data_IF_571897986637
#
_entry.id   IF_571897986637
#
_cell.length_a   1.000
_cell.length_b   1.000
_cell.length_c   1.000
_cell.angle_alpha   90.00
_cell.angle_beta   90.00
_cell.angle_gamma   90.00
#
_symmetry.space_group_name_H-M   'P 1'
#
loop_
_entity.id
_entity.type
_entity.pdbx_description
1 polymer ?
#
# COMPACT_ATOMS: atom_id res chain seq x y z
N UNK A 1 -34.08 -8.61 14.72
CA UNK A 1 -35.37 -9.38 13.59
C UNK A 1 -34.47 -9.98 12.38
N UNK A 2 -35.07 -11.09 11.58
CA UNK A 2 -34.12 -11.46 10.85
C UNK A 2 -34.35 -10.82 9.51
N UNK A 3 -33.59 -10.02 8.78
CA UNK A 3 -33.82 -9.94 7.77
C UNK A 3 -34.48 -10.86 6.26
N UNK A 4 -35.27 -9.93 5.89
CA UNK A 4 -35.90 -10.43 4.53
C UNK A 4 -35.57 -9.75 3.04
N UNK A 5 -35.94 -10.72 2.24
CA UNK A 5 -35.74 -10.30 0.65
C UNK A 5 -36.87 -10.72 -0.39
N UNK A 6 -36.71 -10.07 -0.89
CA UNK A 6 -38.39 -10.68 -2.45
C UNK A 6 -37.50 -11.11 -3.49
N UNK A 7 -38.23 -12.32 -3.69
CA UNK A 7 -37.61 -13.49 -5.10
C UNK A 7 -39.06 -12.99 -5.60
N UNK A 8 -39.03 -12.35 -6.90
CA UNK A 8 -40.37 -12.05 -7.48
C UNK A 8 -41.51 -11.81 -6.59
N UNK A 9 -43.01 -12.68 -6.29
CA UNK A 9 -43.98 -12.21 -5.27
C UNK A 9 -43.85 -12.64 -4.26
N UNK A 10 -42.41 -13.61 -3.98
CA UNK A 10 -42.68 -14.03 -2.16
C UNK A 10 -41.13 -13.28 -1.36
N UNK A 11 -41.62 -13.14 -0.28
CA UNK A 11 -40.55 -12.77 0.68
C UNK A 11 -40.25 -13.70 1.12
N UNK A 12 -38.88 -13.66 1.52
CA UNK A 12 -38.11 -14.86 1.92
C UNK A 12 -37.46 -14.83 2.82
N UNK A 13 -37.11 -14.99 4.14
CA UNK A 13 -36.17 -14.89 4.91
C UNK A 13 -34.51 -14.80 4.33
N UNK A 14 -33.43 -14.09 4.69
CA UNK A 14 -32.56 -13.87 3.81
C UNK A 14 -31.17 -14.67 4.70
N UNK A 15 -30.44 -15.40 4.07
CA UNK A 15 -29.67 -16.02 4.30
C UNK A 15 -28.55 -15.40 4.91
N UNK A 16 -27.70 -16.11 5.86
CA UNK A 16 -27.06 -14.79 6.89
C UNK A 16 -25.63 -14.57 5.97
N UNK A 17 -25.56 -15.33 5.32
CA UNK A 17 -23.88 -15.12 4.02
C UNK A 17 -24.62 -13.91 3.29
N UNK A 18 -25.97 -13.86 2.57
CA UNK A 18 -26.10 -12.54 1.93
C UNK A 18 -26.61 -11.24 3.23
N UNK A 19 -26.78 -11.33 4.03
CA UNK A 19 -27.13 -10.32 4.65
C UNK A 19 -25.54 -10.04 5.46
N UNK A 20 -24.80 -10.35 5.69
CA UNK A 20 -23.07 -10.03 5.87
C UNK A 20 -23.02 -9.33 4.25
N UNK A 21 -23.53 -9.91 3.12
CA UNK A 21 -22.73 -9.56 2.32
C UNK A 21 -23.39 -7.81 1.77
N UNK A 22 -24.89 -8.04 1.84
CA UNK A 22 -25.18 -6.84 2.15
C UNK A 22 -24.67 -5.55 3.03
N UNK A 23 -24.39 -6.06 4.05
CA UNK A 23 -23.61 -5.25 5.03
C UNK A 23 -22.82 -4.71 4.98
N UNK A 24 -21.64 -5.52 4.33
CA UNK A 24 -20.57 -5.05 3.48
C UNK A 24 -20.43 -4.18 2.70
N UNK A 25 -21.25 -4.11 1.75
CA UNK A 25 -21.72 -3.43 0.61
C UNK A 25 -22.40 -1.79 0.96
N UNK A 26 -23.31 -1.87 2.03
CA UNK A 26 -24.48 -0.92 2.73
C UNK A 26 -23.12 -0.24 3.34
N UNK A 27 -22.09 -0.81 4.07
CA UNK A 27 -21.11 -0.23 5.08
C UNK A 27 -19.92 -0.43 4.95
N UNK A 28 -19.34 -0.38 3.92
CA UNK A 28 -18.14 -0.82 4.00
C UNK A 28 -16.87 -0.45 4.47
N UNK A 29 -17.20 0.61 4.86
CA UNK A 29 -16.30 1.57 6.17
C UNK A 29 -16.37 0.65 7.47
N UNK A 30 -17.31 0.10 7.84
CA UNK A 30 -17.43 -0.25 9.21
C UNK A 30 -16.94 -2.24 8.91
N UNK A 31 -16.90 -2.61 7.80
CA UNK A 31 -16.72 -3.93 7.76
C UNK A 31 -14.96 -4.16 7.05
N UNK A 32 -14.55 -2.79 6.80
CA UNK A 32 -13.08 -2.41 5.85
C UNK A 32 -12.33 -3.51 7.03
N UNK A 33 -10.98 -4.46 6.78
CA UNK A 33 -10.34 -5.05 7.36
C UNK A 33 -9.56 -4.09 7.89
N UNK A 34 -9.03 -3.36 7.06
CA UNK A 34 -7.99 -2.33 8.28
C UNK A 34 -8.44 -1.61 9.41
N UNK A 35 -9.69 -1.53 9.60
CA UNK A 35 -10.66 -0.79 10.54
C UNK A 35 -11.01 -2.14 11.63
N UNK A 36 -10.91 -3.61 12.08
CA UNK A 36 -11.04 -4.50 12.25
C UNK A 36 -9.92 -4.54 13.45
N UNK A 37 -9.95 -4.54 14.94
CA UNK A 37 -9.40 -4.97 16.11
C UNK A 37 -8.26 -6.18 15.73
N UNK A 38 -6.53 -5.91 15.60
CA UNK A 38 -6.02 -6.91 15.40
C UNK A 38 -6.17 -8.20 16.16
N UNK A 39 -6.06 -9.53 16.04
CA UNK A 39 -6.46 -10.61 16.85
C UNK A 39 -4.92 -11.09 17.28
N UNK A 40 -4.14 -10.81 16.91
CA UNK A 40 -2.69 -11.22 17.52
C UNK A 40 -1.67 -10.38 17.61
N UNK A 41 -1.60 -9.11 17.18
CA UNK A 41 -0.72 -7.60 17.55
C UNK A 41 -1.47 -7.36 18.96
N UNK A 42 -0.84 -7.04 20.03
CA UNK A 42 -0.94 -5.80 20.88
C UNK A 42 -0.13 -4.35 20.74
N UNK A 43 -0.25 -3.12 21.43
CA UNK A 43 0.47 -2.23 21.08
C UNK A 43 2.06 -2.34 21.03
N UNK A 44 1.96 -2.97 21.77
CA UNK A 44 3.74 -3.03 22.84
C UNK A 44 4.50 -4.06 21.28
N UNK A 45 3.34 -5.01 20.25
CA UNK A 45 4.51 -5.59 19.11
C UNK A 45 4.63 -4.62 18.78
N UNK A 46 4.17 -3.43 18.31
CA UNK A 46 4.34 -2.08 17.24
C UNK A 46 5.70 -2.17 17.70
N UNK A 47 6.31 -1.85 16.15
CA UNK A 47 7.70 -0.92 16.19
C UNK A 47 7.66 0.43 16.65
N UNK A 48 8.16 0.67 17.99
CA UNK A 48 8.06 1.77 18.24
C UNK A 48 9.12 2.77 17.58
N UNK A 49 10.03 2.00 17.26
CA UNK A 49 11.55 3.08 16.79
C UNK A 49 11.07 3.39 15.22
N UNK A 50 10.35 2.57 14.68
CA UNK A 50 9.48 2.82 13.44
C UNK A 50 8.67 3.72 13.64
N UNK A 51 7.93 3.57 14.37
CA UNK A 51 6.64 4.91 14.98
C UNK A 51 7.03 6.13 15.00
N UNK A 52 8.32 5.91 15.95
CA UNK A 52 8.89 7.55 15.92
C UNK A 52 9.17 7.90 14.94
N UNK A 53 10.10 7.26 14.03
CA UNK A 53 11.12 7.34 13.05
C UNK A 53 10.03 8.26 11.46
N UNK A 54 8.49 7.79 11.51
CA UNK A 54 7.33 8.02 10.54
C UNK A 54 7.04 9.23 11.70
N UNK A 55 6.53 9.64 12.53
CA UNK A 55 6.49 10.90 13.25
C UNK A 55 7.18 12.06 12.87
N UNK A 56 8.84 11.74 13.23
CA UNK A 56 9.77 12.91 13.32
C UNK A 56 9.54 12.90 11.05
N UNK A 57 9.74 12.03 10.67
CA UNK A 57 9.98 12.33 8.99
C UNK A 57 8.36 13.55 9.07
N UNK A 58 7.24 13.09 9.47
CA UNK A 58 5.75 14.10 8.76
C UNK A 58 6.29 15.45 10.06
N UNK A 59 7.02 15.62 10.94
CA UNK A 59 6.97 16.77 11.64
C UNK A 59 7.98 17.74 11.04
N UNK A 60 9.44 16.66 10.27
CA UNK A 60 10.61 17.78 8.92
C UNK A 60 10.08 17.97 8.07
N UNK A 61 8.71 17.53 7.63
CA UNK A 61 8.22 17.74 6.67
C UNK A 61 6.72 18.57 6.12
N UNK A 62 6.43 19.16 8.03
CA UNK A 62 5.41 20.12 8.32
C UNK A 62 4.16 19.68 8.54
N UNK A 63 3.67 18.09 8.18
CA UNK A 63 2.60 17.66 7.83
C UNK A 63 2.20 17.23 9.15
N UNK A 64 3.08 17.09 10.52
CA UNK A 64 2.68 17.40 11.71
C UNK A 64 3.22 18.06 13.16
N UNK A 65 2.45 17.98 13.72
CA UNK A 65 3.34 19.43 15.06
C UNK A 65 4.49 18.56 15.35
N UNK A 66 5.25 19.69 16.19
CA UNK A 66 6.27 19.05 16.51
C UNK A 66 5.99 18.29 18.36
N UNK A 67 4.68 18.77 19.00
CA UNK A 67 4.40 18.15 19.67
C UNK A 67 4.37 16.59 19.50
N UNK A 68 4.56 16.25 18.42
CA UNK A 68 4.09 14.45 18.39
C UNK A 68 5.37 13.86 18.42
N UNK A 69 6.41 14.40 18.00
CA UNK A 69 7.86 14.06 18.62
C UNK A 69 7.93 13.58 20.40
N UNK A 70 6.72 13.92 21.21
CA UNK A 70 7.46 13.55 22.40
C UNK A 70 6.03 13.74 23.16
N UNK A 71 4.87 12.82 22.38
CA UNK A 71 3.66 12.52 22.29
C UNK A 71 4.01 11.06 23.62
N UNK A 72 2.75 10.04 23.56
CA UNK A 72 3.38 8.89 24.17
C UNK A 72 2.77 7.99 22.72
N UNK A 73 2.99 6.94 22.39
CA UNK A 73 3.16 5.88 20.97
C UNK A 73 1.41 6.14 21.27
N UNK A 74 0.70 5.27 21.88
CA UNK A 74 -0.77 5.69 22.17
C UNK A 74 -1.22 6.55 21.84
N UNK A 75 -1.00 7.50 22.19
CA UNK A 75 -1.76 9.09 21.64
C UNK A 75 -1.76 9.06 20.15
N UNK A 76 -0.36 9.01 20.07
CA UNK A 76 0.22 8.68 17.92
C UNK A 76 -0.97 8.10 17.72
N UNK A 77 -1.07 6.70 18.01
CA UNK A 77 -1.63 5.98 17.32
C UNK A 77 -2.90 6.37 17.22
N UNK A 78 -3.26 6.97 18.09
CA UNK A 78 -5.04 7.18 18.72
C UNK A 78 -5.35 8.73 17.71
N UNK A 79 -4.59 9.35 17.46
CA UNK A 79 -4.60 10.70 16.28
C UNK A 79 -4.83 10.07 14.90
N UNK A 80 -4.19 9.33 14.79
CA UNK A 80 -4.32 8.26 13.59
C UNK A 80 -5.13 7.03 13.01
N UNK A 81 -6.09 7.33 14.12
CA UNK A 81 -7.52 6.53 14.59
C UNK A 81 -7.31 4.82 14.33
N UNK A 82 -5.65 4.64 14.89
CA UNK A 82 -5.27 2.97 14.43
C UNK A 82 -5.23 2.34 15.62
N UNK A 83 -6.36 2.49 16.50
CA UNK A 83 -6.53 1.93 18.12
C UNK A 83 -7.90 2.01 18.31
N UNK A 84 -8.53 1.07 18.73
CA UNK A 84 -10.02 0.62 19.53
C UNK A 84 -9.44 0.42 21.32
N UNK A 85 -10.21 1.25 21.72
CA UNK A 85 -9.44 0.75 23.60
C UNK A 85 -8.48 1.01 22.93
N UNK A 86 -7.87 -0.40 24.12
CA UNK A 86 -5.96 -0.59 24.27
C UNK A 86 -5.54 -1.51 23.11
N UNK A 87 -6.09 -1.96 22.47
CA UNK A 87 -6.03 -2.86 20.98
C UNK A 87 -5.67 -2.04 19.53
N UNK A 88 -4.89 -2.25 18.93
CA UNK A 88 -4.51 -2.16 17.73
C UNK A 88 -5.24 -2.18 16.55
N UNK A 89 -5.77 -1.61 15.64
CA UNK A 89 -6.24 -1.97 14.34
C UNK A 89 -5.57 -3.18 13.75
N UNK A 90 -5.93 -3.47 12.57
CA UNK A 90 -5.02 -3.81 11.38
C UNK A 90 -4.47 -3.41 10.71
N UNK A 91 -4.64 -1.65 10.21
CA UNK A 91 -4.00 -1.14 10.02
C UNK A 91 -2.94 -0.45 10.76
N UNK A 92 -2.87 -0.75 12.09
CA UNK A 92 -1.90 -0.66 12.84
C UNK A 92 -0.79 -1.63 12.66
N UNK A 93 -1.11 -3.10 13.03
CA UNK A 93 -0.23 -3.93 12.42
C UNK A 93 0.25 -4.28 11.11
N UNK A 94 -0.20 -3.85 10.32
CA UNK A 94 -0.01 -3.62 8.68
C UNK A 94 1.29 -2.42 8.63
N UNK A 95 1.43 -1.16 9.22
CA UNK A 95 2.14 0.03 9.19
C UNK A 95 3.31 -0.81 9.83
N UNK A 96 2.66 -1.29 11.23
CA UNK A 96 4.07 -1.19 12.39
C UNK A 96 4.36 -2.46 13.08
N UNK A 97 3.88 -3.40 12.91
CA UNK A 97 4.20 -5.07 13.53
C UNK A 97 5.63 -5.12 13.30
N UNK A 98 6.48 -5.86 14.14
CA UNK A 98 7.66 -6.17 14.39
C UNK A 98 7.70 -7.85 14.05
N UNK A 99 6.46 -8.31 14.10
CA UNK A 99 6.44 -9.79 13.66
C UNK A 99 5.13 -9.64 13.12
N UNK A 100 5.60 -10.77 11.74
CA UNK A 100 4.62 -10.99 10.58
C UNK A 100 4.11 -12.21 10.77
N UNK A 101 4.54 -13.11 11.16
CA UNK A 101 4.77 -14.60 11.48
C UNK A 101 3.13 -15.20 11.22
N UNK A 102 2.40 -14.90 11.47
CA UNK A 102 0.69 -14.65 11.74
C UNK A 102 -0.14 -13.98 10.79
N UNK A 103 0.43 -13.71 9.75
CA UNK A 103 -0.37 -12.46 8.34
C UNK A 103 0.95 -12.94 7.46
N UNK A 104 -0.12 -13.67 6.51
CA UNK A 104 0.66 -14.17 5.10
C UNK A 104 0.14 -13.34 4.19
N UNK A 105 -0.39 -12.33 4.45
CA UNK A 105 -0.70 -11.44 3.86
C UNK A 105 0.48 -10.04 3.33
N UNK A 106 1.29 -10.26 4.41
CA UNK A 106 2.58 -9.29 4.80
C UNK A 106 3.78 -9.86 4.01
N UNK A 107 3.42 -10.27 2.71
CA UNK A 107 4.15 -11.15 2.25
C UNK A 107 4.54 -10.45 0.44
N UNK A 108 5.46 -10.28 0.07
CA UNK A 108 5.79 -9.43 -1.62
C UNK A 108 6.75 -10.51 -2.09
N UNK A 109 6.14 -11.19 -3.61
CA UNK A 109 7.11 -11.65 -4.36
C UNK A 109 7.80 -10.97 -5.26
N UNK A 110 9.30 -11.05 -5.31
CA UNK A 110 10.25 -10.14 -6.09
C UNK A 110 10.79 -11.50 -7.18
N UNK A 111 10.82 -10.84 -8.73
CA UNK A 111 11.38 -11.71 -9.37
C UNK A 111 11.93 -10.65 -10.90
N UNK A 112 13.24 -11.26 -10.64
CA UNK A 112 13.94 -10.81 -12.12
C UNK A 112 13.93 -11.81 -13.43
N UNK A 113 13.14 -12.00 -13.91
CA UNK A 113 13.28 -12.94 -14.84
C UNK A 113 14.46 -12.53 -16.15
N UNK A 114 14.93 -13.62 -16.91
CA UNK A 114 15.44 -13.29 -18.16
C UNK A 114 14.99 -13.62 -19.23
N UNK A 115 14.65 -12.43 -20.42
CA UNK A 115 14.11 -12.19 -21.43
C UNK A 115 12.85 -11.51 -21.12
N UNK A 116 11.84 -11.75 -21.99
CA UNK A 116 10.31 -10.92 -21.96
C UNK A 116 9.32 -12.15 -21.52
N UNK A 117 9.21 -13.05 -20.83
CA UNK A 117 8.49 -14.48 -20.34
C UNK A 117 8.97 -14.73 -18.82
N UNK A 118 7.85 -15.53 -18.71
CA UNK A 118 8.41 -15.99 -16.96
C UNK A 118 8.79 -17.58 -16.85
N UNK A 119 9.48 -17.68 -18.06
CA UNK A 119 10.37 -18.84 -18.16
C UNK A 119 11.49 -19.39 -17.48
N UNK A 120 12.46 -17.92 -17.19
CA UNK A 120 13.68 -18.25 -16.45
C UNK A 120 14.19 -16.95 -15.56
N UNK A 121 14.30 -17.52 -14.25
CA UNK A 121 14.82 -16.54 -12.77
C UNK A 121 16.15 -16.54 -13.09
N UNK A 122 16.09 -15.01 -13.08
CA UNK A 122 17.80 -14.08 -12.79
C UNK A 122 17.97 -14.04 -10.92
N UNK A 123 16.82 -13.90 -10.44
CA UNK A 123 16.15 -13.85 -8.99
C UNK A 123 15.27 -13.69 -8.72
N UNK A 124 14.84 -14.67 -7.56
CA UNK A 124 13.80 -14.63 -7.13
C UNK A 124 13.26 -14.59 -5.32
N UNK A 125 12.59 -13.97 -4.95
CA UNK A 125 12.71 -13.43 -3.54
C UNK A 125 11.31 -13.26 -2.88
N UNK A 126 11.32 -13.89 -1.53
CA UNK A 126 10.32 -13.82 -1.18
C UNK A 126 10.17 -12.75 0.14
N UNK A 127 9.73 -11.50 0.14
CA UNK A 127 9.83 -10.68 1.53
C UNK A 127 8.53 -10.68 2.19
N UNK A 128 8.75 -10.57 3.56
CA UNK A 128 7.50 -10.61 4.68
C UNK A 128 7.83 -9.48 5.19
N UNK A 129 7.25 -8.72 5.59
CA UNK A 129 6.92 -7.36 7.19
C UNK A 129 6.26 -6.94 6.52
N UNK A 130 6.31 -5.67 7.67
CA UNK A 130 5.29 -4.15 7.50
C UNK A 130 5.10 -3.74 6.63
N UNK A 131 4.29 -2.64 6.40
CA UNK A 131 4.14 -1.93 4.60
C UNK A 131 5.37 -1.11 4.30
N UNK A 132 6.36 -0.66 5.55
CA UNK A 132 7.57 -0.22 5.55
C UNK A 132 8.70 -0.99 4.98
N UNK A 133 8.80 -2.04 5.58
CA UNK A 133 9.56 -2.93 5.20
C UNK A 133 9.40 -3.16 3.72
N UNK A 134 8.35 -3.99 3.66
CA UNK A 134 7.97 -3.96 2.18
C UNK A 134 8.08 -3.27 0.80
N UNK A 135 7.86 -1.64 1.00
CA UNK A 135 8.28 -0.78 0.48
C UNK A 135 10.06 -0.96 0.26
N UNK A 136 10.43 -1.03 1.77
CA UNK A 136 12.14 -0.66 1.62
C UNK A 136 12.34 -1.88 0.59
N UNK A 137 12.17 -3.53 0.71
CA UNK A 137 12.70 -4.07 0.02
C UNK A 137 12.80 -4.18 -1.88
N UNK A 138 11.03 -3.78 -1.89
CA UNK A 138 11.37 -3.69 -3.04
C UNK A 138 12.21 -2.05 -4.46
N UNK A 139 11.99 -1.17 -3.57
CA UNK A 139 13.15 -0.35 -3.53
C UNK A 139 14.59 -1.03 -3.66
N UNK A 140 15.03 -1.70 -2.96
CA UNK A 140 16.49 -2.49 -2.86
C UNK A 140 16.39 -3.08 -4.10
N UNK A 141 15.45 -3.86 -4.47
CA UNK A 141 15.42 -4.85 -5.63
C UNK A 141 15.14 -3.94 -6.62
N UNK A 142 14.65 -2.92 -7.05
CA UNK A 142 14.75 -1.82 -8.07
C UNK A 142 16.13 -2.17 -8.37
N UNK A 143 16.80 -1.25 -7.25
CA UNK A 143 18.44 -0.75 -7.65
C UNK A 143 19.32 -2.09 -7.96
N UNK A 144 19.35 -2.83 -7.35
CA UNK A 144 19.93 -4.20 -7.59
C UNK A 144 19.82 -4.66 -9.03
N UNK A 145 18.44 -4.68 -9.44
CA UNK A 145 18.18 -5.04 -10.95
C UNK A 145 18.27 -4.47 -12.57
N UNK A 146 18.00 -2.77 -11.91
CA UNK A 146 17.36 -1.67 -13.14
C UNK A 146 19.05 -1.30 -13.39
N UNK A 147 19.18 -1.12 -14.19
CA UNK A 147 20.42 0.07 -14.75
C UNK A 147 20.29 1.02 -14.37
N UNK A 148 21.92 1.61 -13.56
CA UNK A 148 22.39 2.89 -13.55
C UNK A 148 22.27 3.59 -14.19
N UNK A 149 22.28 4.56 -14.65
CA UNK A 149 22.80 5.86 -15.52
C UNK A 149 23.40 6.89 -15.02
N UNK A 150 24.29 7.22 -15.20
CA UNK A 150 25.29 8.64 -14.80
C UNK A 150 25.48 9.57 -15.53
N UNK A 151 24.96 11.11 -14.95
CA UNK A 151 25.40 12.03 -16.34
C UNK A 151 26.52 13.69 -15.49
N UNK A 152 27.10 13.18 -15.75
CA UNK A 152 28.05 14.67 -14.95
C UNK A 152 27.73 15.95 -15.70
N UNK A 153 27.19 16.64 -14.31
CA UNK A 153 26.70 17.66 -14.59
C UNK A 153 28.25 18.64 -13.66
N UNK A 154 28.46 19.58 -14.45
CA UNK A 154 29.56 20.04 -13.74
C UNK A 154 30.48 19.14 -13.25
N UNK A 155 31.29 19.50 -12.07
CA UNK A 155 32.07 18.66 -11.52
C UNK A 155 31.48 17.58 -10.57
N UNK A 156 30.22 17.14 -10.82
CA UNK A 156 29.51 16.21 -9.94
C UNK A 156 29.00 14.93 -11.27
N UNK A 157 28.89 13.65 -10.68
CA UNK A 157 28.02 12.92 -11.35
C UNK A 157 26.63 12.67 -10.75
N UNK A 158 25.85 12.59 -11.18
CA UNK A 158 24.36 12.61 -10.81
C UNK A 158 24.11 11.20 -11.08
N UNK A 159 23.63 10.39 -10.26
CA UNK A 159 23.60 8.61 -10.80
C UNK A 159 21.83 8.35 -10.66
N UNK A 160 21.24 8.04 -11.54
CA UNK A 160 19.58 7.46 -11.78
C UNK A 160 19.43 6.00 -12.51
N UNK A 161 18.60 5.62 -11.93
CA UNK A 161 17.73 4.43 -12.56
C UNK A 161 17.22 4.74 -14.03
N UNK A 162 17.12 3.88 -14.72
CA UNK A 162 16.70 3.62 -15.66
C UNK A 162 15.05 3.86 -15.35
N UNK A 163 14.94 3.50 -14.80
CA UNK A 163 13.41 4.12 -14.37
C UNK A 163 12.90 5.08 -13.31
N UNK A 164 12.40 6.10 -13.25
CA UNK A 164 12.65 6.47 -11.97
C UNK A 164 12.15 6.19 -10.96
N UNK A 165 13.13 6.66 -9.89
CA UNK A 165 12.77 5.51 -8.69
C UNK A 165 11.92 6.36 -7.67
N UNK A 166 11.01 7.65 -8.17
CA UNK A 166 9.72 8.44 -7.99
C UNK A 166 8.30 7.96 -8.40
N UNK A 167 8.98 7.46 -9.46
CA UNK A 167 7.55 6.53 -10.22
C UNK A 167 7.71 4.75 -9.88
N UNK A 168 8.71 4.61 -9.61
CA UNK A 168 8.39 3.04 -8.79
C UNK A 168 8.19 3.01 -7.34
N UNK A 169 8.29 4.01 -6.34
CA UNK A 169 8.07 4.19 -5.37
C UNK A 169 6.69 4.41 -5.19
N UNK A 170 5.75 5.12 -5.79
CA UNK A 170 4.25 5.66 -6.05
C UNK A 170 3.45 4.26 -6.48
N UNK A 171 4.38 3.73 -7.12
CA UNK A 171 3.76 2.41 -7.95
C UNK A 171 3.51 1.57 -6.63
N UNK A 172 4.55 0.78 -5.94
CA UNK A 172 4.56 0.55 -5.12
C UNK A 172 3.60 0.84 -3.52
N UNK A 173 3.65 1.70 -3.46
CA UNK A 173 2.97 2.22 -2.52
C UNK A 173 1.33 2.41 -2.92
N UNK A 174 1.31 3.08 -4.13
CA UNK A 174 -0.27 2.87 -4.25
C UNK A 174 -0.63 0.74 -4.38
N UNK A 175 -0.03 -0.10 -4.62
CA UNK A 175 -0.17 -1.45 -4.74
C UNK A 175 -0.49 -1.71 -2.75
N UNK A 176 0.24 -1.19 -2.62
CA UNK A 176 0.46 -1.68 -0.57
C UNK A 176 -0.82 -0.81 -0.01
N UNK A 177 -1.05 0.10 -0.52
CA UNK A 177 -2.86 1.37 -0.41
C UNK A 177 -4.12 0.71 -1.05
N UNK A 178 -3.70 0.29 -1.96
CA UNK A 178 -4.77 -0.53 -2.70
C UNK A 178 -5.27 -2.30 -2.20
N UNK A 179 -4.29 -2.83 -1.89
CA UNK A 179 -4.39 -3.97 -1.71
C UNK A 179 -5.57 -4.61 -0.90
N UNK A 180 -5.88 -5.39 -1.06
CA UNK A 180 -7.02 -6.36 -0.35
C UNK A 180 -6.55 -7.04 0.83
N UNK A 181 -6.08 -6.76 2.19
CA UNK A 181 -5.91 -7.38 2.99
C UNK A 181 -6.92 -8.12 3.59
N UNK A 182 -7.96 -8.19 2.91
CA UNK A 182 -8.61 -9.55 3.58
C UNK A 182 -8.51 -10.95 2.53
N UNK A 183 -7.74 -10.64 1.97
CA UNK A 183 -6.95 -11.85 0.14
C UNK A 183 -5.79 -12.31 1.11
N UNK A 184 -5.74 -13.17 2.32
CA UNK A 184 -4.77 -13.74 2.87
C UNK A 184 -3.34 -14.61 2.08
N UNK A 185 -4.52 -15.34 0.92
CA UNK A 185 -3.72 -16.22 0.11
C UNK A 185 -3.55 -15.49 -0.96
N UNK A 186 -3.25 -14.36 -0.75
CA UNK A 186 -3.13 -13.81 -2.48
C UNK A 186 -1.82 -12.70 -1.79
N UNK A 187 -0.60 -12.42 -2.76
CA UNK A 187 0.57 -11.39 -2.29
C UNK A 187 0.45 -10.73 -3.59
N UNK A 188 1.18 -9.21 -3.49
CA UNK A 188 1.69 -8.02 -4.28
C UNK A 188 3.07 -9.12 -5.08
N UNK A 189 3.02 -8.72 -6.55
CA UNK A 189 4.06 -9.42 -7.33
C UNK A 189 4.77 -8.29 -7.89
N UNK A 190 6.19 -8.17 -7.49
CA UNK A 190 6.80 -7.08 -8.89
C UNK A 190 7.38 -8.13 -9.03
N UNK A 191 7.56 -8.38 -11.02
CA UNK A 191 8.60 -8.51 -11.94
C UNK A 191 9.28 -7.51 -12.86
N UNK A 192 10.29 -8.21 -13.23
CA UNK A 192 11.12 -7.32 -13.36
C UNK A 192 11.48 -8.17 -15.04
N UNK A 193 11.35 -7.70 -15.74
CA UNK A 193 11.58 -8.44 -17.61
C UNK A 193 13.02 -7.62 -18.21
N UNK A 194 13.47 -7.96 -19.25
CA UNK A 194 14.07 -7.12 -20.06
C UNK A 194 13.67 -6.01 -20.36
N UNK A 195 12.37 -5.83 -20.86
CA UNK A 195 11.56 -4.41 -21.20
C UNK A 195 10.62 -4.15 -20.95
N UNK A 196 10.30 -4.64 -19.55
CA UNK A 196 9.07 -4.27 -18.67
C UNK A 196 9.50 -4.75 -17.24
N UNK A 197 8.58 -3.38 -16.49
CA UNK A 197 8.25 -3.87 -15.22
C UNK A 197 6.88 -4.07 -14.93
N UNK A 198 6.23 -5.29 -14.27
CA UNK A 198 4.70 -5.67 -13.99
C UNK A 198 4.86 -5.49 -12.48
N UNK A 199 3.90 -4.74 -12.06
CA UNK A 199 3.41 -4.91 -10.62
C UNK A 199 2.20 -5.24 -10.58
N UNK A 200 1.53 -6.90 -9.95
CA UNK A 200 0.43 -7.51 -9.67
C UNK A 200 0.05 -7.10 -8.40
N UNK A 201 -1.14 -6.50 -7.95
CA UNK A 201 -1.82 -6.45 -6.51
C UNK A 201 -3.29 -7.08 -6.58
N UNK A 202 -3.31 -7.63 -5.58
CA UNK A 202 -4.71 -8.20 -5.30
C UNK A 202 -5.79 -7.07 -4.21
N UNK A 203 -5.96 -6.63 -5.32
CA UNK A 203 -6.75 -5.35 -5.75
C UNK A 203 -7.48 -5.03 -6.59
N UNK A 204 -9.21 -4.13 -6.46
CA UNK A 204 -9.65 -4.14 -7.36
C UNK A 204 -10.20 -2.46 -7.41
N UNK A 205 -10.25 -1.99 -9.04
CA UNK A 205 -10.39 -0.27 -8.92
C UNK A 205 -11.61 -0.15 -8.33
N UNK A 206 -11.78 0.98 -8.23
CA UNK A 206 -12.65 1.59 -7.74
C UNK A 206 -13.77 1.75 -8.69
N UNK A 207 -14.97 1.62 -8.19
CA UNK A 207 -16.15 1.70 -9.77
C UNK A 207 -16.34 2.45 -10.53
N UNK A 208 -15.89 4.08 -9.22
CA UNK A 208 -15.22 5.04 -10.29
C UNK A 208 -14.25 5.48 -11.03
N UNK A 209 -13.65 3.86 -11.01
CA UNK A 209 -11.83 4.14 -12.18
C UNK A 209 -12.00 3.41 -12.71
N UNK A 210 -11.83 3.61 -14.09
CA UNK A 210 -11.69 2.12 -14.61
C UNK A 210 -10.52 3.04 -15.88
N UNK A 211 -10.07 2.01 -16.27
CA UNK A 211 -8.51 1.66 -17.45
C UNK A 211 -8.12 2.87 -17.96
N UNK A 212 -9.60 3.72 -18.42
CA UNK A 212 -10.09 4.87 -19.81
C UNK A 212 -9.74 6.34 -18.93
N UNK A 213 -10.03 5.94 -17.42
CA UNK A 213 -10.06 7.53 -16.69
C UNK A 213 -9.03 7.66 -15.62
N UNK A 214 -8.36 6.57 -15.61
CA UNK A 214 -7.57 6.59 -14.07
C UNK A 214 -6.53 7.80 -14.17
N UNK A 215 -6.14 8.33 -15.69
CA UNK A 215 -5.14 9.21 -16.11
C UNK A 215 -5.77 10.90 -16.26
N UNK A 216 -7.33 10.96 -16.09
CA UNK A 216 -7.75 11.82 -15.83
C UNK A 216 -7.99 12.32 -14.02
N UNK A 217 -7.89 13.90 -14.52
CA UNK A 217 -8.18 13.83 -12.61
C UNK A 217 -9.34 13.49 -12.06
N UNK A 218 -9.35 12.66 -10.82
CA UNK A 218 -10.08 12.16 -10.23
C UNK A 218 -9.68 12.44 -8.24
N UNK A 219 -10.53 11.99 -7.68
CA UNK A 219 -10.57 11.93 -6.92
C UNK A 219 -9.76 10.79 -5.72
N UNK A 220 -8.71 10.53 -4.77
CA UNK A 220 -7.98 9.44 -4.54
C UNK A 220 -9.50 8.72 -3.93
N UNK A 221 -9.56 7.50 -4.11
CA UNK A 221 -10.64 6.09 -3.44
C UNK A 221 -9.67 5.01 -2.45
N UNK A 222 -8.93 5.83 -1.82
CA UNK A 222 -7.83 4.40 -1.58
C UNK A 222 -8.91 3.73 -0.45
N UNK A 223 -8.19 2.14 -1.14
CA UNK A 223 -9.17 0.81 -0.71
C UNK A 223 -8.53 1.05 0.84
N UNK A 224 -7.36 1.33 1.81
CA UNK A 224 -7.48 1.08 2.99
C UNK A 224 -7.12 2.75 3.76
N UNK A 225 -7.92 3.60 3.45
CA UNK A 225 -7.86 4.68 4.05
C UNK A 225 -7.15 5.06 5.61
N UNK A 226 -7.06 4.06 6.36
CA UNK A 226 -6.44 4.72 7.62
C UNK A 226 -4.82 4.29 7.59
N UNK A 227 -4.55 3.22 6.80
CA UNK A 227 -3.20 3.30 6.19
C UNK A 227 -2.79 4.27 5.34
N UNK A 228 -3.69 4.80 4.13
CA UNK A 228 -3.22 5.75 3.16
C UNK A 228 -3.11 7.33 4.19
N UNK A 229 -3.95 7.23 5.18
CA UNK A 229 -4.10 8.78 6.00
C UNK A 229 -2.25 8.43 6.84
N UNK A 230 -2.10 7.56 7.32
CA UNK A 230 -0.60 7.85 8.14
C UNK A 230 0.68 7.66 7.00
N UNK A 231 0.29 6.77 5.71
CA UNK A 231 1.61 7.84 4.60
C UNK A 231 1.44 8.80 4.34
N UNK A 232 0.69 9.76 4.06
CA UNK A 232 0.66 10.68 3.65
C UNK A 232 0.67 12.02 4.76
N UNK A 233 0.50 11.69 5.51
CA UNK A 233 0.86 12.50 6.65
C UNK A 233 2.36 12.51 7.40
N UNK A 234 3.02 11.74 6.62
CA UNK A 234 4.32 11.25 6.37
C UNK A 234 4.97 11.24 5.85
N UNK A 235 3.87 12.10 4.52
CA UNK A 235 4.78 12.20 2.85
C UNK A 235 5.30 11.41 2.08
N UNK A 236 5.13 9.87 2.26
CA UNK A 236 5.25 9.00 1.72
C UNK A 236 4.21 8.91 0.14
N UNK A 237 2.88 9.30 0.08
CA UNK A 237 2.22 9.62 -0.24
C UNK A 237 1.27 11.10 -0.60
N UNK A 238 0.59 11.31 -1.86
CA UNK A 238 -0.09 12.61 -1.82
C UNK A 238 -1.48 11.84 -2.27
N UNK A 239 -2.73 13.28 -1.52
CA UNK A 239 -3.57 12.84 -1.48
C UNK A 239 -4.88 13.12 -2.16
N UNK A 240 -4.12 13.44 -3.82
CA UNK A 240 -5.20 14.08 -4.53
C UNK A 240 -5.63 13.28 -5.34
N UNK A 241 -5.37 11.85 -5.91
CA UNK A 241 -5.42 10.88 -6.66
C UNK A 241 -4.31 11.56 -8.28
N UNK A 242 -3.40 12.40 -7.60
CA UNK A 242 -2.17 12.50 -8.71
C UNK A 242 -0.96 11.36 -8.92
N UNK A 243 -0.76 10.74 -8.31
CA UNK A 243 -0.10 9.27 -8.40
C UNK A 243 0.38 8.63 -9.56
N UNK A 244 -0.98 8.50 -10.23
CA UNK A 244 -0.94 8.10 -11.74
C UNK A 244 -0.59 9.06 -13.04
N UNK A 245 -0.63 10.24 -12.57
CA UNK A 245 -0.41 11.43 -13.51
C UNK A 245 1.43 11.86 -12.74
N UNK A 246 1.97 11.30 -11.89
CA UNK A 246 3.29 11.62 -11.67
C UNK A 246 3.82 10.67 -12.05
N UNK A 247 3.31 9.61 -12.00
CA UNK A 247 4.37 8.16 -12.42
C UNK A 247 4.12 8.48 -13.95
N UNK A 248 3.69 8.67 -14.66
CA UNK A 248 3.36 9.06 -16.20
C UNK A 248 4.64 10.35 -16.38
N UNK A 249 4.34 11.32 -16.08
CA UNK A 249 5.26 12.45 -16.01
C UNK A 249 6.67 12.42 -15.78
N UNK A 250 7.20 11.68 -14.52
CA UNK A 250 8.27 11.13 -14.21
C UNK A 250 8.82 9.85 -15.40
N UNK A 251 8.25 8.89 -15.86
CA UNK A 251 8.65 8.50 -17.22
C UNK A 251 8.88 8.97 -18.15
N UNK A 252 7.82 9.73 -18.60
CA UNK A 252 8.00 10.51 -19.79
C UNK A 252 9.29 11.63 -20.06
N UNK A 253 9.30 12.14 -18.40
CA UNK A 253 10.83 12.98 -18.54
C UNK A 253 12.15 12.53 -18.48
N UNK A 254 12.00 11.16 -18.33
CA UNK A 254 12.53 9.68 -18.64
C UNK A 254 13.10 9.41 -20.16
N UNK A 255 12.19 9.86 -20.56
CA UNK A 255 11.87 8.80 -21.83
C UNK A 255 11.57 7.18 -21.88
N UNK A 256 11.08 6.81 -20.44
CA UNK A 256 10.16 5.98 -20.13
C UNK A 256 8.55 5.57 -20.77
N UNK A 257 8.34 4.80 -21.36
CA UNK A 257 6.76 4.15 -21.69
C UNK A 257 6.02 3.81 -19.80
N UNK A 258 5.49 4.45 -19.99
CA UNK A 258 4.25 3.89 -18.77
C UNK A 258 2.82 3.94 -19.51
N UNK A 259 2.37 2.78 -18.80
CA UNK A 259 0.75 2.56 -19.66
C UNK A 259 -0.17 3.50 -19.05
#
# INVERSE_FOLDING_TARGET
GCPYYKVESTTKEMPRDMYEERLRRSKPDMFAWERQPSEFTDISSLDEKLIRGVVRLGVERGRLSDLALTEPIEDVLGKWKLTTGNKPLNAATALFTKDTGMYTQFTMRLARFQGTDKNEFIDNQRVEGNIFVLLNEAMNFFRKHLNMHGKIVGLVRDEYLEVPAEALREVVLNALCHRQYERYNLTIGIAIYDDRIEIENPGVLPPQITPENILQPHISYPYNPLIANVLYSTTYIENWGSGVKRIMEACQKRGVAAP
#
